data_IF_317279275021
#
_entry.id   IF_317279275021
#
_cell.length_a   1.000
_cell.length_b   1.000
_cell.length_c   1.000
_cell.angle_alpha   90.00
_cell.angle_beta   90.00
_cell.angle_gamma   90.00
#
_symmetry.space_group_name_H-M   'P 1'
#
loop_
_entity.id
_entity.type
_entity.pdbx_description
1 polymer ?
#
# COMPACT_ATOMS: atom_id res chain seq x y z
N UNK A 1 7.19 -8.87 -23.76
CA UNK A 1 6.01 -8.50 -22.94
C UNK A 1 5.64 -8.65 -21.29
N UNK A 2 6.48 -8.02 -20.46
CA UNK A 2 6.73 -7.64 -18.96
C UNK A 2 5.22 -7.81 -18.44
N UNK A 3 4.69 -8.79 -17.86
CA UNK A 3 3.57 -9.11 -17.16
C UNK A 3 3.34 -8.24 -15.59
N UNK A 4 2.30 -7.62 -15.59
CA UNK A 4 1.96 -7.04 -14.12
C UNK A 4 1.95 -8.44 -13.32
N UNK A 5 2.91 -8.33 -12.47
CA UNK A 5 3.09 -9.08 -11.21
C UNK A 5 2.26 -8.25 -9.71
N UNK A 6 1.25 -8.12 -10.03
CA UNK A 6 0.01 -7.88 -9.43
C UNK A 6 -0.12 -8.73 -8.08
N UNK A 7 -0.15 -9.53 -8.74
CA UNK A 7 -0.57 -10.85 -7.67
C UNK A 7 0.42 -11.29 -6.96
N UNK A 8 1.94 -11.48 -6.87
CA UNK A 8 2.39 -11.49 -5.62
C UNK A 8 2.30 -10.39 -4.93
N UNK A 9 2.95 -9.32 -5.13
CA UNK A 9 2.54 -7.96 -4.54
C UNK A 9 1.33 -7.87 -3.33
N UNK A 10 0.28 -8.43 -3.97
CA UNK A 10 -1.28 -8.23 -3.51
C UNK A 10 -1.65 -9.57 -2.11
N UNK A 11 -1.21 -10.08 -3.15
CA UNK A 11 -1.96 -11.82 -2.16
C UNK A 11 -0.71 -12.24 -2.24
N UNK A 12 0.81 -12.60 -2.66
CA UNK A 12 1.42 -13.54 -1.90
C UNK A 12 1.98 -13.88 -0.47
N UNK A 13 2.02 -14.64 0.24
CA UNK A 13 2.24 -14.62 1.76
C UNK A 13 0.73 -15.12 2.10
N UNK A 14 0.86 -14.47 3.33
CA UNK A 14 0.14 -14.77 4.55
C UNK A 14 -1.00 -13.13 4.26
N UNK A 15 -0.85 -12.44 2.97
CA UNK A 15 -1.42 -11.16 2.20
C UNK A 15 -3.02 -11.37 2.63
N UNK A 16 -3.42 -12.44 1.71
CA UNK A 16 -4.67 -13.50 1.20
C UNK A 16 -5.46 -13.48 3.05
N UNK A 17 -4.87 -13.73 3.70
CA UNK A 17 -5.40 -14.24 5.06
C UNK A 17 -4.97 -12.98 6.22
N UNK A 18 -4.49 -12.07 5.84
CA UNK A 18 -4.09 -11.21 7.17
C UNK A 18 -4.75 -9.40 6.09
N UNK A 19 -5.01 -9.48 5.26
CA UNK A 19 -5.86 -8.39 4.85
C UNK A 19 -7.73 -8.63 4.99
N UNK A 20 -8.10 -7.90 5.48
CA UNK A 20 -10.11 -7.88 5.81
C UNK A 20 -10.31 -6.72 4.46
N UNK A 21 -9.31 -5.60 3.97
CA UNK A 21 -10.25 -4.00 3.62
C UNK A 21 -9.13 -3.81 2.63
N UNK A 22 -9.74 -3.34 1.41
CA UNK A 22 -8.99 -2.75 0.42
C UNK A 22 -9.30 -2.02 -0.10
N UNK A 23 -8.75 -0.52 -0.40
CA UNK A 23 -9.29 0.68 -1.10
C UNK A 23 -8.88 0.52 -2.73
N UNK A 24 -9.48 1.07 -3.63
CA UNK A 24 -9.35 1.29 -4.72
C UNK A 24 -9.93 2.34 -5.53
N UNK A 25 -8.65 2.87 -6.77
CA UNK A 25 -9.35 3.17 -7.60
C UNK A 25 -9.52 2.53 -8.57
N UNK A 26 -10.98 2.91 -9.50
CA UNK A 26 -11.60 2.59 -10.36
C UNK A 26 -11.61 3.47 -11.42
N UNK A 27 -11.24 3.06 -12.85
CA UNK A 27 -11.57 4.04 -13.90
C UNK A 27 -12.31 3.02 -15.02
N UNK A 28 -13.65 3.58 -15.93
CA UNK A 28 -14.56 2.73 -16.25
C UNK A 28 -14.09 1.24 -16.32
N UNK A 29 -15.03 0.87 -14.57
CA UNK A 29 -15.11 -0.22 -14.27
C UNK A 29 -13.88 -1.30 -14.11
N UNK A 30 -12.80 -0.57 -14.40
CA UNK A 30 -11.21 -1.65 -14.31
C UNK A 30 -10.21 -0.90 -12.89
N UNK A 31 -10.08 -1.75 -12.09
CA UNK A 31 -9.25 -1.49 -11.25
C UNK A 31 -7.82 -1.53 -11.54
N UNK A 32 -7.65 0.05 -11.20
CA UNK A 32 -6.45 0.63 -11.77
C UNK A 32 -5.42 1.06 -10.56
N UNK A 33 -5.69 1.25 -9.73
CA UNK A 33 -4.51 1.02 -8.18
C UNK A 33 -5.58 0.67 -6.73
N UNK A 34 -5.02 0.26 -6.09
CA UNK A 34 -5.03 -0.90 -5.29
C UNK A 34 -4.14 -0.65 -3.38
N UNK A 35 -4.89 -0.43 -2.53
CA UNK A 35 -4.18 -0.83 -1.21
C UNK A 35 -4.98 -1.66 -0.59
N UNK A 36 -4.10 -2.55 0.26
CA UNK A 36 -4.77 -3.53 1.07
C UNK A 36 -4.32 -3.29 2.54
N UNK A 37 -5.33 -3.59 3.62
CA UNK A 37 -5.14 -3.26 5.14
C UNK A 37 -5.27 -4.61 5.74
N UNK A 38 -3.96 -4.62 6.36
CA UNK A 38 -4.15 -5.79 7.30
C UNK A 38 -4.24 -5.38 9.15
N UNK A 39 -5.65 -5.02 9.87
CA UNK A 39 -5.75 -4.55 10.75
C UNK A 39 -5.09 -5.28 12.25
N UNK A 40 -4.72 -6.42 11.78
CA UNK A 40 -3.15 -7.02 12.95
C UNK A 40 -2.17 -7.02 12.65
N UNK A 41 -1.83 -6.82 10.86
CA UNK A 41 -0.62 -6.80 10.12
C UNK A 41 -0.44 -7.35 9.60
N UNK A 42 1.00 -7.79 9.01
CA UNK A 42 1.10 -9.52 9.01
C UNK A 42 1.62 -10.19 9.54
N UNK A 43 1.49 -11.69 9.74
CA UNK A 43 2.31 -12.63 10.87
C UNK A 43 1.45 -12.22 12.22
N UNK A 44 0.00 -11.64 12.17
CA UNK A 44 -0.74 -11.18 13.62
C UNK A 44 0.33 -10.66 13.92
N UNK A 45 1.70 -9.59 13.64
CA UNK A 45 2.45 -8.94 14.45
C UNK A 45 1.59 -7.78 15.67
N UNK A 46 0.72 -7.68 15.62
CA UNK A 46 -0.83 -6.85 15.99
C UNK A 46 -0.63 -5.41 15.94
N UNK A 47 -0.04 -4.95 14.66
CA UNK A 47 -0.01 -3.50 14.20
C UNK A 47 -0.46 -3.39 12.92
N UNK A 48 -1.51 -2.41 12.73
CA UNK A 48 -2.23 -2.67 11.59
C UNK A 48 -1.55 -2.12 10.47
N UNK A 49 -1.39 -2.59 9.75
CA UNK A 49 -0.51 -2.14 8.41
C UNK A 49 -0.99 -2.28 7.21
N UNK A 50 -0.58 -0.96 6.16
CA UNK A 50 -1.01 -1.23 5.27
C UNK A 50 -0.10 -1.93 4.20
N UNK A 51 -0.11 -3.11 3.51
CA UNK A 51 0.75 -4.45 3.24
C UNK A 51 0.44 -4.07 1.87
N UNK A 52 -0.26 -4.24 1.08
CA UNK A 52 -0.51 -4.03 -0.18
C UNK A 52 -0.51 -2.64 -1.09
N UNK A 53 0.58 -2.24 -2.11
CA UNK A 53 0.42 -1.00 -2.76
C UNK A 53 0.40 -1.29 -4.06
N UNK A 54 -0.41 -1.11 -4.98
CA UNK A 54 -0.30 -1.26 -6.32
C UNK A 54 -0.87 -0.51 -7.36
N UNK A 55 -0.27 -0.50 -8.74
CA UNK A 55 -0.79 0.64 -9.44
C UNK A 55 -0.65 0.42 -10.74
N UNK A 56 -1.54 -0.41 -11.77
CA UNK A 56 -1.38 -0.89 -12.97
C UNK A 56 -0.50 -0.22 -13.99
N UNK A 57 0.36 -0.30 -14.61
CA UNK A 57 2.01 -0.11 -15.29
C UNK A 57 1.30 1.20 -15.96
N UNK A 58 0.22 1.47 -16.99
CA UNK A 58 -0.39 2.32 -17.80
C UNK A 58 -0.92 3.56 -17.18
N UNK A 59 -1.34 3.23 -16.01
CA UNK A 59 -1.69 4.14 -15.14
C UNK A 59 -0.44 4.43 -13.75
N UNK A 60 0.53 4.32 -13.66
CA UNK A 60 1.71 4.80 -13.18
C UNK A 60 2.18 6.39 -13.23
N UNK A 61 2.54 7.11 -12.14
CA UNK A 61 3.18 8.45 -12.25
C UNK A 61 1.93 9.21 -12.45
N UNK A 62 0.58 8.88 -12.17
CA UNK A 62 -0.88 9.69 -12.41
C UNK A 62 -1.49 10.38 -11.49
N UNK A 63 -0.90 9.59 -10.21
CA UNK A 63 -0.97 10.10 -8.66
C UNK A 63 -1.70 9.10 -8.46
N UNK A 64 -2.74 8.10 -8.73
CA UNK A 64 -3.47 7.20 -8.59
C UNK A 64 -3.29 6.18 -7.40
N UNK A 65 -1.50 5.77 -6.90
CA UNK A 65 -0.96 5.23 -6.03
C UNK A 65 -0.88 6.04 -4.88
N UNK A 66 -0.63 7.47 -5.03
CA UNK A 66 -0.91 7.98 -3.64
C UNK A 66 -2.61 8.45 -3.59
N UNK A 67 -3.09 8.22 -4.37
CA UNK A 67 -4.95 8.78 -4.09
C UNK A 67 -5.19 7.24 -3.50
N UNK A 68 -4.98 6.13 -3.27
CA UNK A 68 -5.53 4.79 -3.07
C UNK A 68 -4.35 4.50 -1.44
N UNK A 69 -3.19 4.99 -1.19
CA UNK A 69 -2.95 5.39 -0.25
C UNK A 69 -3.01 6.27 0.66
N UNK A 70 -3.22 7.46 0.65
CA UNK A 70 -4.24 8.21 1.11
C UNK A 70 -5.85 8.33 1.97
N UNK A 71 -6.44 7.19 0.97
CA UNK A 71 -7.58 7.05 0.99
C UNK A 71 -7.48 5.48 2.37
N UNK A 72 -6.33 4.80 2.21
CA UNK A 72 -6.41 3.87 2.84
C UNK A 72 -6.26 4.11 4.17
N UNK A 73 -4.95 5.08 4.48
CA UNK A 73 -4.66 5.48 5.68
C UNK A 73 -6.05 6.29 6.29
N UNK A 74 -6.52 6.82 5.69
CA UNK A 74 -7.87 7.68 6.22
C UNK A 74 -8.96 6.62 6.60
N UNK A 75 -9.06 5.48 5.78
CA UNK A 75 -9.80 4.26 6.36
C UNK A 75 -9.27 4.08 7.91
N UNK A 76 -8.01 3.51 7.59
CA UNK A 76 -7.44 3.21 8.93
C UNK A 76 -8.12 3.86 10.17
N UNK A 77 -7.42 5.64 10.07
CA UNK A 77 -7.87 6.64 11.26
C UNK A 77 -9.67 6.07 11.72
N UNK A 78 -10.03 6.03 10.64
CA UNK A 78 -12.10 5.88 10.64
C UNK A 78 -11.90 4.89 11.77
N UNK A 79 -11.33 3.46 11.40
CA UNK A 79 -11.26 2.54 12.15
C UNK A 79 -10.51 2.48 13.67
N UNK A 80 -10.01 3.52 14.20
CA UNK A 80 -9.51 4.21 15.08
C UNK A 80 -7.96 3.21 15.53
N UNK A 81 -6.67 2.83 14.61
CA UNK A 81 -5.98 2.91 14.03
C UNK A 81 -5.11 4.18 14.11
N UNK A 82 -4.30 4.35 15.60
CA UNK A 82 -3.36 6.00 15.93
C UNK A 82 -2.26 5.53 15.35
N UNK A 83 -1.54 4.32 14.73
CA UNK A 83 -0.48 4.27 13.91
C UNK A 83 -0.41 2.47 13.03
N UNK A 84 0.24 3.02 11.84
CA UNK A 84 -0.35 2.32 10.85
C UNK A 84 1.32 2.19 10.06
N UNK A 85 1.75 0.74 10.28
CA UNK A 85 2.78 0.38 9.66
C UNK A 85 2.95 0.39 8.04
N UNK A 86 3.55 0.95 7.51
CA UNK A 86 4.21 0.47 6.40
C UNK A 86 5.71 0.51 5.38
N UNK A 87 5.73 -0.77 5.17
CA UNK A 87 6.96 -1.32 4.81
C UNK A 87 6.94 -1.16 3.01
N UNK A 88 8.40 0.15 3.06
CA UNK A 88 8.26 0.28 1.66
C UNK A 88 9.21 -0.35 0.98
N UNK A 89 9.09 -1.19 0.19
CA UNK A 89 10.16 -2.36 -0.46
C UNK A 89 10.72 -1.76 -1.79
N UNK A 90 10.28 -0.32 -2.27
CA UNK A 90 10.95 0.10 -3.53
C UNK A 90 10.73 1.57 -3.31
N UNK A 91 11.33 2.16 -4.13
CA UNK A 91 12.10 3.94 -4.12
C UNK A 91 10.36 4.21 -4.70
N UNK A 92 9.63 3.69 -5.51
CA UNK A 92 8.49 4.30 -6.25
C UNK A 92 7.49 4.22 -4.81
N UNK A 93 7.48 3.16 -4.00
CA UNK A 93 6.25 3.10 -2.88
C UNK A 93 6.78 4.15 -1.81
N UNK A 94 8.32 3.82 -1.55
CA UNK A 94 8.73 5.63 -0.86
C UNK A 94 8.77 6.81 -1.07
N UNK A 95 8.44 6.86 -2.38
CA UNK A 95 8.55 8.26 -2.85
C UNK A 95 6.46 8.76 -2.59
N UNK A 96 5.71 7.38 -2.59
CA UNK A 96 4.07 7.75 -2.31
C UNK A 96 4.09 8.12 -1.36
N UNK A 97 4.78 7.30 -0.17
CA UNK A 97 4.26 7.87 1.03
C UNK A 97 4.98 9.35 1.64
N UNK A 98 6.17 9.50 0.81
CA UNK A 98 6.77 10.51 1.70
C UNK A 98 5.88 11.88 0.29
N UNK A 99 5.31 11.34 -0.38
CA UNK A 99 3.92 12.34 -1.28
C UNK A 99 2.96 13.05 -0.54
N UNK A 100 2.70 12.13 0.67
CA UNK A 100 1.20 12.32 1.65
C UNK A 100 1.30 13.48 1.88
N UNK A 101 -0.01 14.18 2.68
CA UNK A 101 0.04 15.12 3.39
C UNK A 101 0.63 15.07 4.69
N UNK A 102 1.05 16.29 5.19
CA UNK A 102 2.16 15.94 6.73
C UNK A 102 0.83 15.06 8.01
N UNK A 103 -0.40 15.66 7.71
CA UNK A 103 -1.81 15.47 8.51
C UNK A 103 -1.54 13.99 8.51
N UNK A 104 -1.65 12.97 6.89
CA UNK A 104 -1.80 11.90 7.44
C UNK A 104 -0.48 11.37 7.25
N UNK A 105 0.76 11.91 7.02
CA UNK A 105 2.55 10.97 7.53
C UNK A 105 2.86 10.99 8.74
N UNK A 106 2.04 11.69 9.68
CA UNK A 106 2.21 11.34 10.98
C UNK A 106 1.80 10.04 11.93
N UNK A 107 0.92 9.95 11.20
CA UNK A 107 0.08 8.29 11.54
C UNK A 107 1.00 6.96 11.24
N UNK A 108 1.60 7.44 10.12
CA UNK A 108 2.90 6.12 9.54
C UNK A 108 4.10 5.91 10.16
N UNK A 109 4.07 4.55 10.02
CA UNK A 109 5.72 4.49 10.81
C UNK A 109 6.22 3.53 9.76
N UNK A 110 6.68 4.26 8.82
CA UNK A 110 7.40 3.99 7.81
C UNK A 110 8.81 3.38 7.75
N UNK A 111 8.75 1.49 7.03
CA UNK A 111 10.16 0.82 7.28
C UNK A 111 10.69 1.03 5.68
N UNK A 112 11.63 1.94 5.27
CA UNK A 112 12.13 1.86 4.20
C UNK A 112 13.19 0.38 4.53
N UNK A 113 12.57 -0.22 3.02
CA UNK A 113 13.36 -1.09 2.90
C UNK A 113 13.59 -1.34 1.36
N UNK A 114 13.75 0.21 0.53
CA UNK A 114 13.82 -0.25 -0.74
C UNK A 114 15.32 -0.22 -1.58
N UNK A 115 16.23 -0.35 -0.24
CA UNK A 115 17.74 -0.31 -0.55
C UNK A 115 17.91 -1.91 -0.59
N UNK A 116 16.83 -2.90 -0.08
CA UNK A 116 17.22 -4.43 0.45
C UNK A 116 16.63 -5.05 -0.93
N UNK A 117 16.12 -4.14 -2.30
CA UNK A 117 15.50 -4.97 -3.00
C UNK A 117 14.83 -4.53 -4.47
N UNK A 118 16.28 -3.68 -4.37
CA UNK A 118 16.94 -3.14 -5.69
C UNK A 118 16.50 -3.48 -6.93
N UNK A 119 16.74 -4.82 -6.45
CA UNK A 119 16.46 -6.18 -7.92
C UNK A 119 15.23 -6.35 -8.55
N UNK A 120 14.15 -6.08 -7.84
CA UNK A 120 12.84 -6.21 -8.25
C UNK A 120 12.34 -4.54 -9.08
N UNK A 121 13.20 -3.83 -9.34
CA UNK A 121 12.80 -2.53 -10.16
C UNK A 121 12.95 -2.60 -11.75
#
# INVERSE_FOLDING_TARGET
MRRDLWYPTLFGGDRITCCDEAVIAELEEKIIAIASIAPQGEMTSGQPTIVGLYTVRSFRRQGYGKTVMEAAVRRCLERGFTKIRVDAISKSAMKTVQSLPDELRVYLEVNDQSGLYSFLE
#
